data_IF_407744831150
#
_entry.id   IF_407744831150
#
_cell.length_a   1.000
_cell.length_b   1.000
_cell.length_c   1.000
_cell.angle_alpha   90.00
_cell.angle_beta   90.00
_cell.angle_gamma   90.00
#
_symmetry.space_group_name_H-M   'P 1'
#
loop_
_entity.id
_entity.type
_entity.pdbx_description
1 polymer ?
#
# COMPACT_ATOMS: atom_id res chain seq x y z
N UNK A 1 -3.27 -29.87 -20.61
CA UNK A 1 -3.07 -28.84 -19.93
C UNK A 1 -1.92 -29.20 -18.47
N UNK A 2 -1.21 -28.63 -18.11
CA UNK A 2 -0.44 -28.07 -17.37
C UNK A 2 0.83 -27.31 -17.74
N UNK A 3 0.57 -26.00 -17.41
CA UNK A 3 1.89 -25.24 -17.18
C UNK A 3 2.49 -25.61 -15.58
N UNK A 4 3.50 -26.14 -15.66
CA UNK A 4 4.44 -26.92 -14.60
C UNK A 4 4.75 -25.85 -13.72
N UNK A 5 4.22 -25.68 -12.37
CA UNK A 5 4.38 -24.88 -11.53
C UNK A 5 5.57 -25.15 -10.49
N UNK A 6 6.55 -24.83 -11.23
CA UNK A 6 7.96 -25.06 -10.48
C UNK A 6 8.01 -23.56 -9.63
N UNK A 7 6.99 -23.20 -9.05
CA UNK A 7 7.14 -21.46 -7.93
C UNK A 7 6.72 -22.55 -6.61
N UNK A 8 7.11 -22.00 -5.63
CA UNK A 8 7.35 -21.71 -3.87
C UNK A 8 5.82 -22.39 -3.42
N UNK A 9 5.56 -22.80 -3.06
CA UNK A 9 4.02 -23.46 -2.67
C UNK A 9 3.49 -22.36 -1.95
N UNK A 10 4.63 -20.89 -1.39
CA UNK A 10 3.79 -19.86 -0.35
C UNK A 10 3.56 -19.02 -2.25
N UNK A 11 3.48 -18.97 -2.87
CA UNK A 11 4.10 -17.97 -3.82
C UNK A 11 2.53 -17.55 -4.39
N UNK A 12 2.11 -16.37 -4.39
CA UNK A 12 0.79 -15.94 -5.22
C UNK A 12 0.90 -15.91 -6.87
N UNK A 13 0.18 -16.82 -7.53
CA UNK A 13 0.26 -16.80 -8.80
C UNK A 13 -0.87 -15.56 -9.39
N UNK A 14 -0.62 -14.47 -10.12
CA UNK A 14 -2.13 -14.08 -10.77
C UNK A 14 -1.65 -14.07 -12.33
N UNK A 15 -2.29 -14.58 -13.44
CA UNK A 15 -2.35 -14.32 -14.59
C UNK A 15 -2.12 -13.61 -15.22
N UNK A 16 -1.54 -13.33 -16.15
CA UNK A 16 -0.90 -12.33 -17.30
C UNK A 16 -2.17 -10.79 -17.02
N UNK A 17 -3.19 -11.05 -17.30
CA UNK A 17 -4.54 -10.13 -17.52
C UNK A 17 -5.27 -9.55 -15.73
N UNK A 18 -5.01 -10.93 -14.97
CA UNK A 18 -5.29 -10.22 -13.74
C UNK A 18 -4.19 -9.70 -12.88
N UNK A 19 -2.96 -9.98 -13.19
CA UNK A 19 -1.70 -9.16 -12.47
C UNK A 19 -2.13 -7.66 -12.82
N UNK A 20 -2.35 -7.45 -14.10
CA UNK A 20 -2.55 -5.66 -14.44
C UNK A 20 -3.44 -5.25 -13.69
N UNK A 21 -4.80 -5.89 -14.14
CA UNK A 21 -5.89 -5.52 -13.69
C UNK A 21 -5.46 -5.36 -11.48
N UNK A 22 -4.94 -5.73 -10.99
CA UNK A 22 -4.41 -6.04 -9.19
C UNK A 22 -3.54 -4.82 -9.41
N UNK A 23 -2.47 -4.58 -10.31
CA UNK A 23 -1.43 -3.53 -9.92
C UNK A 23 -2.07 -2.10 -10.32
N UNK A 24 -2.90 -1.89 -11.40
CA UNK A 24 -3.63 -0.71 -11.47
C UNK A 24 -4.81 -0.25 -10.35
N UNK A 25 -5.49 -1.35 -9.48
CA UNK A 25 -6.47 -1.22 -8.32
C UNK A 25 -5.56 -0.63 -7.52
N UNK A 26 -4.54 -1.31 -6.98
CA UNK A 26 -3.39 -0.91 -6.28
C UNK A 26 -3.07 0.45 -6.12
N UNK A 27 -2.76 0.77 -7.43
CA UNK A 27 -1.66 2.14 -7.87
C UNK A 27 -2.55 3.44 -7.66
N UNK A 28 -4.19 3.08 -7.92
CA UNK A 28 -5.40 4.28 -8.28
C UNK A 28 -5.54 3.67 -6.56
N UNK A 29 -5.41 3.12 -5.38
CA UNK A 29 -6.01 3.19 -4.07
C UNK A 29 -5.31 4.44 -3.58
N UNK A 30 -3.80 3.97 -4.05
CA UNK A 30 -2.67 5.01 -3.20
C UNK A 30 -2.83 6.09 -4.01
N UNK A 31 -3.17 6.41 -5.10
CA UNK A 31 -3.17 7.82 -5.43
C UNK A 31 -4.40 8.42 -4.46
N UNK A 32 -5.44 8.19 -4.40
CA UNK A 32 -6.43 8.60 -3.69
C UNK A 32 -6.14 8.55 -2.44
N UNK A 33 -4.87 8.20 -1.72
CA UNK A 33 -4.79 8.63 -0.51
C UNK A 33 -4.06 9.94 -0.34
N UNK A 34 -3.03 9.87 -1.39
CA UNK A 34 -2.20 11.24 -1.79
C UNK A 34 -2.90 12.23 -1.97
N UNK A 35 -3.62 11.92 -3.07
CA UNK A 35 -3.93 13.47 -3.80
C UNK A 35 -5.34 14.26 -2.72
N UNK A 36 -5.42 14.18 -1.38
CA UNK A 36 -6.11 14.78 -0.82
C UNK A 36 -5.20 15.56 0.16
N UNK A 37 -3.61 15.53 -0.16
CA UNK A 37 -2.52 15.81 0.49
C UNK A 37 -2.11 16.71 -0.55
N UNK A 38 -2.57 16.85 -1.86
CA UNK A 38 -1.35 17.39 -2.66
C UNK A 38 -1.92 19.31 -2.71
N UNK A 39 -1.08 20.27 -2.51
CA UNK A 39 -1.11 21.58 -2.79
C UNK A 39 -1.34 22.37 -1.22
N UNK A 40 -1.01 23.46 -1.48
CA UNK A 40 -1.29 24.28 -0.36
C UNK A 40 -2.80 24.12 0.28
N UNK A 41 -3.69 24.22 0.27
CA UNK A 41 -5.03 23.28 0.44
C UNK A 41 -5.03 21.83 0.99
N UNK A 42 -4.07 20.86 0.24
CA UNK A 42 -4.33 19.93 0.75
C UNK A 42 -4.20 19.53 2.11
N UNK A 43 -5.18 18.19 3.16
CA UNK A 43 -5.26 17.96 4.10
C UNK A 43 -3.71 17.62 4.88
N UNK A 44 -3.48 17.25 5.71
CA UNK A 44 -3.10 16.50 6.42
C UNK A 44 -3.43 15.24 7.11
N UNK A 45 -2.61 13.72 6.89
CA UNK A 45 -3.08 12.82 7.32
C UNK A 45 -2.33 12.34 8.85
N UNK A 46 -3.26 12.15 10.04
CA UNK A 46 -2.98 11.35 11.05
C UNK A 46 -2.57 10.08 10.75
N UNK A 47 -1.46 9.76 11.56
CA UNK A 47 -1.09 8.41 10.88
C UNK A 47 -1.05 7.51 12.57
N UNK A 48 -1.24 6.52 13.28
CA UNK A 48 -1.59 5.72 14.39
C UNK A 48 -0.65 4.91 14.27
N UNK A 49 0.44 3.91 14.85
CA UNK A 49 0.98 3.25 14.79
C UNK A 49 0.29 1.98 16.17
N UNK A 50 0.70 0.89 16.07
CA UNK A 50 0.17 -0.56 16.56
C UNK A 50 0.27 0.02 18.27
N UNK A 51 2.12 0.42 18.47
CA UNK A 51 2.12 1.26 19.41
C UNK A 51 1.68 2.17 20.27
N UNK A 52 0.99 2.95 19.49
CA UNK A 52 0.01 4.05 19.97
C UNK A 52 0.73 5.25 19.36
N UNK A 53 1.88 5.29 18.91
CA UNK A 53 2.94 6.28 18.44
C UNK A 53 1.84 7.56 16.94
N UNK A 54 1.78 8.56 17.67
CA UNK A 54 1.38 9.45 16.10
C UNK A 54 2.21 10.01 15.59
N UNK A 55 1.75 10.11 13.89
CA UNK A 55 2.57 10.72 13.32
C UNK A 55 1.50 11.72 12.62
N UNK A 56 1.97 13.18 12.70
CA UNK A 56 0.91 13.80 11.57
C UNK A 56 1.54 14.19 10.35
N UNK A 57 1.47 14.18 9.15
CA UNK A 57 2.19 14.78 8.01
C UNK A 57 1.40 14.97 7.08
N UNK A 58 2.05 15.73 6.28
CA UNK A 58 2.16 16.26 4.48
C UNK A 58 2.45 15.51 3.34
N UNK A 59 3.81 15.28 4.17
CA UNK A 59 4.89 14.13 3.46
C UNK A 59 4.24 13.44 2.68
N UNK A 60 4.19 12.59 1.40
CA UNK A 60 3.79 11.65 0.69
C UNK A 60 4.61 10.86 1.05
N UNK A 61 6.21 10.80 0.94
CA UNK A 61 6.78 10.23 1.26
C UNK A 61 6.73 9.08 2.65
N UNK A 62 6.93 10.34 3.96
CA UNK A 62 6.92 9.87 4.80
C UNK A 62 5.42 9.16 5.40
N UNK A 63 4.49 9.38 4.63
CA UNK A 63 3.32 8.89 4.60
C UNK A 63 2.98 7.35 4.06
N UNK A 64 3.81 7.00 3.12
CA UNK A 64 3.78 5.84 1.92
C UNK A 64 4.45 4.83 3.40
N UNK A 65 5.67 5.46 3.51
CA UNK A 65 6.71 4.36 4.46
C UNK A 65 6.25 3.95 5.78
N UNK A 66 5.32 5.10 6.41
CA UNK A 66 4.83 5.33 7.27
C UNK A 66 3.41 3.51 7.13
N UNK A 67 2.54 3.94 6.59
CA UNK A 67 1.30 2.90 6.26
C UNK A 67 2.07 1.19 6.15
N UNK A 68 2.68 1.37 5.26
CA UNK A 68 3.49 0.05 5.21
C UNK A 68 3.83 -0.87 6.77
N UNK A 69 5.02 0.50 7.39
CA UNK A 69 5.41 -0.26 8.83
C UNK A 69 3.97 -0.38 9.67
N UNK A 70 2.96 0.33 9.56
CA UNK A 70 2.06 0.11 10.44
C UNK A 70 0.88 -1.42 10.16
N UNK A 71 1.10 -1.60 8.78
CA UNK A 71 0.31 -2.40 8.10
C UNK A 71 1.26 -4.21 8.58
N UNK A 72 2.45 -4.20 8.53
CA UNK A 72 3.57 -5.08 9.09
C UNK A 72 3.17 -5.33 10.20
N UNK A 73 3.34 -4.61 11.12
CA UNK A 73 3.32 -4.44 12.79
C UNK A 73 1.85 -4.77 13.19
N UNK A 74 0.54 -4.83 12.80
CA UNK A 74 -0.52 -5.76 12.29
C UNK A 74 -0.55 -6.98 12.23
N UNK A 75 0.00 -7.71 11.49
CA UNK A 75 0.46 -8.60 11.08
C UNK A 75 1.29 -9.98 11.56
N UNK A 76 1.74 -9.32 13.11
CA UNK A 76 2.49 -10.16 13.99
C UNK A 76 1.44 -9.90 15.24
#
# INVERSE_FOLDING_TARGET
>A
MSAIRVVNPKADVARHSQALNINISGARGLQEVIKSNLGPRGTMKMLVSGSGDIKITKDGNVLLHEMVSIIISSQE
#
